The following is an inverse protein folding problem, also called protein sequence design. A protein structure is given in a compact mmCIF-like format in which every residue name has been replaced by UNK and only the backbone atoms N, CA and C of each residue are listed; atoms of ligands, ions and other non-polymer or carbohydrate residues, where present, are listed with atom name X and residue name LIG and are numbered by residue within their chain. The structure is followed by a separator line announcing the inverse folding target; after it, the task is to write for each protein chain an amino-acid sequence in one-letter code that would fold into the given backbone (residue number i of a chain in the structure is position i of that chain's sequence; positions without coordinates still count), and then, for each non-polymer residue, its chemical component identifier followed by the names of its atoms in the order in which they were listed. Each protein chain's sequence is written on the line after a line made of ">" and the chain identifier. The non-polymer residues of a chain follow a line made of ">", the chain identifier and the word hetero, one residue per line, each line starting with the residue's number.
data_IF_161256769576
#
_entry.id   IF_161256769576
#
_cell.length_a   1.000
_cell.length_b   1.000
_cell.length_c   1.000
_cell.angle_alpha   90.00
_cell.angle_beta   90.00
_cell.angle_gamma   90.00
#
_symmetry.space_group_name_H-M   'P 1'
#
loop_
_entity.id
_entity.type
_entity.pdbx_description
1 polymer ?
#
# COMPACT_ATOMS: atom_id res chain seq x y z
N UNK A 1 3.18 23.35 -29.39
CA UNK A 1 3.44 22.25 -28.64
C UNK A 1 4.99 22.51 -28.89
N UNK A 2 5.67 22.54 -27.51
CA UNK A 2 7.00 22.31 -27.47
C UNK A 2 7.46 20.60 -27.23
N UNK A 3 7.99 19.79 -27.66
CA UNK A 3 8.44 18.84 -27.92
C UNK A 3 9.27 18.58 -26.94
N UNK A 4 9.39 17.55 -25.97
CA UNK A 4 9.71 17.23 -24.99
C UNK A 4 10.67 16.27 -25.05
N UNK A 5 12.42 15.94 -25.35
CA UNK A 5 12.98 15.15 -26.00
C UNK A 5 14.09 15.59 -24.54
N UNK A 6 15.22 14.14 -24.38
CA UNK A 6 16.74 14.74 -23.69
C UNK A 6 17.40 13.20 -23.56
N UNK A 7 18.03 13.82 -22.61
CA UNK A 7 19.37 12.79 -22.38
C UNK A 7 19.80 11.87 -23.33
N UNK A 8 20.41 12.95 -24.73
CA UNK A 8 21.62 12.91 -25.43
C UNK A 8 22.27 13.62 -24.76
N UNK A 9 23.98 12.92 -24.74
CA UNK A 9 25.08 13.92 -24.94
C UNK A 9 25.10 14.65 -26.14
N UNK A 10 24.99 15.97 -25.60
CA UNK A 10 25.34 17.15 -26.72
C UNK A 10 25.36 18.33 -26.23
N UNK A 11 26.75 19.20 -25.97
CA UNK A 11 27.79 19.95 -25.83
C UNK A 11 27.19 21.20 -26.27
N UNK A 12 25.74 21.98 -26.43
CA UNK A 12 25.31 22.68 -26.39
C UNK A 12 24.02 22.49 -25.69
N UNK A 13 23.60 21.17 -24.97
CA UNK A 13 22.81 21.56 -23.86
C UNK A 13 22.77 21.55 -22.46
N UNK A 14 22.34 22.21 -22.14
CA UNK A 14 22.18 22.10 -20.34
C UNK A 14 21.15 21.64 -20.29
N UNK A 15 20.90 20.68 -18.78
CA UNK A 15 20.00 19.89 -18.80
C UNK A 15 19.10 20.31 -17.52
N UNK A 16 18.11 20.47 -17.12
CA UNK A 16 17.48 20.81 -16.35
C UNK A 16 17.33 19.97 -14.81
N UNK A 17 16.74 20.55 -13.55
CA UNK A 17 16.40 19.41 -12.60
C UNK A 17 15.39 18.66 -13.52
N UNK A 18 14.65 18.96 -14.02
CA UNK A 18 12.88 18.32 -14.80
C UNK A 18 13.95 17.13 -16.01
N UNK A 19 14.87 17.27 -16.67
CA UNK A 19 15.43 16.06 -17.50
C UNK A 19 15.33 14.66 -16.72
N UNK A 20 15.88 14.83 -15.18
CA UNK A 20 15.95 13.74 -14.38
C UNK A 20 14.79 13.20 -13.62
N UNK A 21 14.21 14.36 -13.22
CA UNK A 21 12.62 14.15 -12.32
C UNK A 21 11.45 13.18 -13.60
N UNK A 22 11.72 13.59 -14.57
CA UNK A 22 10.39 13.09 -15.39
C UNK A 22 10.38 12.31 -16.04
N UNK A 23 11.48 11.27 -16.64
CA UNK A 23 11.81 10.06 -17.00
C UNK A 23 10.90 9.58 -15.77
N UNK A 24 11.47 9.32 -14.67
CA UNK A 24 11.06 8.44 -13.59
C UNK A 24 9.90 8.73 -13.37
N UNK A 25 8.98 9.71 -13.48
CA UNK A 25 7.97 9.72 -12.70
C UNK A 25 7.35 9.58 -14.59
N UNK A 26 6.92 9.66 -15.77
CA UNK A 26 7.10 8.49 -16.28
C UNK A 26 7.13 7.16 -16.73
N UNK A 27 7.66 6.60 -15.42
CA UNK A 27 7.58 5.23 -15.70
C UNK A 27 7.16 4.13 -14.38
N UNK A 28 7.17 5.51 -13.24
CA UNK A 28 6.93 5.06 -11.81
C UNK A 28 5.90 5.65 -10.94
N UNK A 29 4.96 5.29 -10.90
CA UNK A 29 4.35 6.05 -9.72
C UNK A 29 4.56 5.75 -8.35
N UNK A 30 4.53 7.13 -7.61
CA UNK A 30 4.80 7.58 -6.08
C UNK A 30 4.66 6.48 -5.56
N UNK A 31 5.48 6.58 -4.18
CA UNK A 31 5.18 5.04 -3.44
C UNK A 31 6.32 5.21 -2.73
N UNK A 32 6.16 3.94 -1.70
CA UNK A 32 7.41 3.95 -0.78
C UNK A 32 8.04 2.44 -1.38
N UNK A 33 9.28 2.46 -0.67
CA UNK A 33 10.47 0.86 -1.24
C UNK A 33 9.44 -0.55 -1.07
N UNK A 34 9.68 -1.57 -2.13
CA UNK A 34 8.93 -2.58 -1.62
C UNK A 34 10.25 -3.75 -1.08
N UNK A 35 10.27 -4.25 0.20
CA UNK A 35 11.70 -4.63 0.16
C UNK A 35 11.86 -6.08 -0.10
N UNK A 36 12.77 -6.59 -0.48
CA UNK A 36 13.11 -7.98 -0.69
C UNK A 36 11.94 -8.98 -0.48
N UNK A 37 11.88 -8.72 0.49
CA UNK A 37 10.84 -10.18 1.06
C UNK A 37 9.14 -9.33 1.15
N UNK A 38 9.04 -8.52 0.53
CA UNK A 38 7.69 -8.11 -0.10
C UNK A 38 7.29 -6.61 1.27
N UNK A 39 7.59 -6.45 2.06
CA UNK A 39 7.07 -5.47 3.19
C UNK A 39 7.23 -4.19 2.75
N UNK A 40 6.81 -3.17 3.20
CA UNK A 40 6.77 -1.82 2.87
C UNK A 40 7.54 -1.23 3.89
N UNK A 41 8.44 -0.58 2.84
CA UNK A 41 9.91 0.11 3.97
C UNK A 41 8.74 1.05 4.84
N UNK A 42 9.65 2.08 5.56
CA UNK A 42 9.41 2.95 6.69
C UNK A 42 8.25 2.98 7.79
N UNK A 43 8.62 1.75 8.41
CA UNK A 43 7.25 1.20 9.33
C UNK A 43 7.75 2.38 10.49
N UNK A 44 6.40 2.49 10.43
CA UNK A 44 5.84 3.72 11.92
C UNK A 44 6.25 2.91 13.18
N UNK A 45 6.77 2.92 14.31
CA UNK A 45 6.39 2.59 15.51
C UNK A 45 6.66 3.38 16.96
N UNK A 46 5.59 2.68 17.78
CA UNK A 46 4.98 3.55 18.90
C UNK A 46 6.30 3.08 19.95
N UNK A 47 6.90 4.43 20.56
CA UNK A 47 7.87 3.89 21.61
C UNK A 47 7.47 5.54 22.91
N UNK A 48 7.78 5.26 23.84
CA UNK A 48 7.04 5.78 25.40
C UNK A 48 7.24 7.72 24.70
N UNK A 49 6.07 8.27 24.62
CA UNK A 49 6.14 9.56 24.34
C UNK A 49 6.74 9.84 22.83
N UNK A 50 6.81 9.14 22.17
CA UNK A 50 7.63 8.79 20.45
C UNK A 50 7.23 8.21 19.46
N UNK A 51 7.43 8.35 18.52
CA UNK A 51 7.46 7.63 16.94
C UNK A 51 8.68 7.76 16.38
N UNK A 52 8.68 5.86 16.21
CA UNK A 52 10.19 5.97 15.07
C UNK A 52 9.62 5.40 14.20
N UNK A 53 10.54 5.70 12.87
CA UNK A 53 10.33 5.51 11.57
C UNK A 53 11.48 4.88 11.12
N UNK A 54 11.28 3.56 10.42
CA UNK A 54 12.49 2.93 9.97
C UNK A 54 12.87 3.26 8.89
N UNK A 55 14.12 2.94 8.49
CA UNK A 55 15.03 3.16 7.61
C UNK A 55 13.86 2.98 6.25
N UNK A 56 14.43 3.57 5.35
CA UNK A 56 13.47 3.03 3.95
C UNK A 56 13.67 4.02 2.74
N UNK A 57 13.39 3.97 1.60
CA UNK A 57 13.54 5.35 0.02
C UNK A 57 11.84 4.88 -0.12
N UNK A 58 11.83 6.51 -1.27
CA UNK A 58 10.67 6.90 -1.52
C UNK A 58 10.68 7.71 -2.99
N UNK A 59 9.72 7.30 -4.03
CA UNK A 59 9.77 8.12 -5.07
C UNK A 59 8.34 9.00 -5.02
N UNK A 60 9.05 10.22 -5.06
CA UNK A 60 7.12 11.02 -4.96
C UNK A 60 7.68 11.69 -6.18
N UNK A 61 6.64 11.66 -7.34
CA UNK A 61 6.76 12.22 -8.98
C UNK A 61 8.20 12.32 -9.40
N UNK A 62 9.17 11.33 -9.04
CA UNK A 62 10.32 10.82 -9.84
C UNK A 62 11.42 12.06 -8.96
N UNK A 63 10.99 12.45 -7.94
CA UNK A 63 11.90 12.88 -6.84
C UNK A 63 12.35 11.52 -6.06
N UNK A 64 13.01 11.45 -5.19
CA UNK A 64 13.91 10.50 -4.35
C UNK A 64 13.58 10.70 -2.97
N UNK A 65 13.47 10.01 -2.33
CA UNK A 65 14.36 10.35 -0.69
C UNK A 65 14.55 9.18 0.43
N UNK A 66 15.83 9.29 0.42
CA UNK A 66 16.70 7.71 1.44
C UNK A 66 17.25 7.58 2.93
N UNK A 67 16.10 7.69 3.61
CA UNK A 67 16.02 7.76 4.86
C UNK A 67 16.99 6.20 5.38
N UNK A 68 18.19 6.69 5.64
CA UNK A 68 19.06 5.68 5.80
C UNK A 68 19.37 4.91 7.72
N UNK A 69 18.87 5.85 8.27
CA UNK A 69 18.95 5.28 9.58
C UNK A 69 17.38 5.74 10.16
N UNK A 70 16.82 5.23 11.44
CA UNK A 70 15.46 5.37 11.77
C UNK A 70 15.29 6.91 12.38
N UNK A 71 14.44 7.21 11.98
CA UNK A 71 13.75 8.96 12.87
C UNK A 71 13.26 8.66 13.90
N UNK A 72 13.44 9.65 14.89
CA UNK A 72 12.32 9.57 16.16
C UNK A 72 11.51 11.15 15.83
N UNK A 73 10.44 10.97 16.21
CA UNK A 73 9.44 11.78 16.69
C UNK A 73 9.07 11.99 17.84
N UNK A 74 9.31 13.20 18.97
CA UNK A 74 8.90 13.03 20.10
C UNK A 74 7.17 13.33 19.74
N UNK A 75 6.66 13.03 20.57
CA UNK A 75 4.92 13.76 20.47
C UNK A 75 4.93 13.79 21.79
N UNK A 76 4.02 15.17 21.81
CA UNK A 76 3.57 15.54 22.99
C UNK A 76 2.02 15.07 23.67
N UNK A 77 2.02 15.13 24.72
CA UNK A 77 1.13 14.78 25.17
C UNK A 77 -0.32 15.70 25.01
N UNK A 78 -1.35 16.31 24.63
CA UNK A 78 -2.36 17.09 24.19
C UNK A 78 -2.96 17.06 25.85
N UNK A 79 -3.54 18.22 26.17
CA UNK A 79 -3.82 18.57 27.53
C UNK A 79 -5.56 17.92 27.46
N UNK A 80 -6.18 18.28 26.79
CA UNK A 80 -8.19 18.84 26.78
C UNK A 80 -8.45 17.98 26.34
N UNK A 81 -8.33 17.36 24.71
CA UNK A 81 -8.85 16.21 23.88
C UNK A 81 -8.06 15.47 23.77
N UNK A 82 -7.97 14.39 22.95
CA UNK A 82 -6.96 13.41 21.81
C UNK A 82 -6.76 13.81 20.39
N UNK A 83 -5.94 13.43 20.23
CA UNK A 83 -5.34 14.31 18.73
C UNK A 83 -5.03 13.28 18.05
N UNK A 84 -4.73 13.26 16.46
CA UNK A 84 -4.16 12.70 15.40
C UNK A 84 -3.12 13.47 14.98
N UNK A 85 -2.01 13.09 14.78
CA UNK A 85 -0.97 13.47 14.06
C UNK A 85 -0.50 12.48 13.09
N UNK A 86 0.13 12.60 12.14
CA UNK A 86 0.25 12.09 10.51
C UNK A 86 1.50 12.10 10.18
N UNK A 87 2.43 10.86 10.46
CA UNK A 87 4.15 10.47 9.73
C UNK A 87 3.45 10.90 8.49
N UNK A 88 4.37 11.52 7.20
CA UNK A 88 4.34 11.33 6.42
C UNK A 88 5.51 11.44 5.31
N UNK A 89 5.91 10.70 4.32
CA UNK A 89 6.65 11.36 3.43
C UNK A 89 6.82 12.52 2.30
N UNK A 90 7.03 13.79 2.48
CA UNK A 90 6.84 15.01 1.99
C UNK A 90 8.09 15.49 0.96
N UNK A 91 7.38 15.61 -0.43
CA UNK A 91 8.19 15.99 -1.60
C UNK A 91 7.82 18.40 -1.54
N UNK A 92 9.08 18.95 -1.00
CA UNK A 92 8.54 19.92 -1.04
C UNK A 92 9.46 20.81 -2.20
N UNK A 93 8.77 21.20 -3.24
CA UNK A 93 9.53 21.75 -4.03
C UNK A 93 9.85 23.45 -3.69
N UNK A 94 9.16 24.09 -2.72
CA UNK A 94 9.88 25.54 -2.66
C UNK A 94 11.12 25.60 -1.52
N UNK A 95 11.24 24.20 -1.43
CA UNK A 95 12.70 24.50 -0.03
C UNK A 95 13.41 23.27 -1.01
N UNK A 96 12.94 22.95 -1.69
CA UNK A 96 13.90 21.32 -2.75
C UNK A 96 14.33 19.99 -2.01
N UNK A 97 13.58 19.88 -1.02
CA UNK A 97 13.36 18.49 0.14
C UNK A 97 12.49 17.79 -0.16
N UNK A 98 13.24 16.87 -0.05
CA UNK A 98 12.05 15.52 0.30
C UNK A 98 12.16 14.46 1.45
N UNK A 99 11.53 14.16 2.29
CA UNK A 99 11.87 13.88 3.75
C UNK A 99 10.74 13.75 4.69
N UNK A 100 10.69 12.86 5.67
CA UNK A 100 10.07 12.36 6.26
C UNK A 100 9.57 12.98 7.44
N UNK A 101 8.83 13.39 7.46
CA UNK A 101 7.54 14.56 8.41
C UNK A 101 6.52 14.04 9.97
N UNK A 102 6.44 14.46 10.48
CA UNK A 102 5.30 14.60 11.25
C UNK A 102 4.53 16.02 11.19
N UNK A 103 3.11 15.47 11.07
CA UNK A 103 1.84 16.86 10.60
C UNK A 103 1.51 16.60 11.94
N UNK A 104 1.41 17.36 13.04
CA UNK A 104 0.44 17.73 14.44
C UNK A 104 -1.01 17.81 13.78
N UNK A 105 -1.86 16.78 14.44
CA UNK A 105 -3.10 17.23 14.33
C UNK A 105 -3.74 18.45 15.22
N UNK A 106 -5.19 18.28 15.28
CA UNK A 106 -5.59 19.42 16.32
C UNK A 106 -6.56 18.78 17.39
N UNK A 107 -5.86 19.01 18.52
CA UNK A 107 -7.13 18.21 19.54
C UNK A 107 -8.42 18.52 19.52
N UNK A 108 -9.33 18.02 19.59
CA UNK A 108 -10.88 18.00 19.15
C UNK A 108 -11.69 16.90 20.36
N UNK A 109 -12.85 17.01 20.06
CA UNK A 109 -13.91 16.05 20.69
C UNK A 109 -14.03 14.58 19.95
N UNK A 110 -13.44 15.18 18.24
CA UNK A 110 -13.29 13.60 17.76
C UNK A 110 -12.33 14.20 16.69
N UNK A 111 -11.20 14.04 17.17
CA UNK A 111 -9.98 14.75 16.44
C UNK A 111 -10.30 13.74 15.00
N UNK A 112 -9.36 14.45 14.10
CA UNK A 112 -9.08 14.10 12.91
C UNK A 112 -7.98 14.23 12.30
N UNK A 113 -7.48 13.27 11.65
CA UNK A 113 -5.53 13.55 11.17
C UNK A 113 -5.72 14.79 9.88
N UNK A 114 -4.44 15.20 10.09
CA UNK A 114 -4.40 16.07 8.81
C UNK A 114 -3.88 15.65 7.44
N UNK A 115 -5.21 16.37 6.49
CA UNK A 115 -5.41 16.39 5.61
C UNK A 115 -4.00 15.94 4.69
N UNK A 116 -3.88 14.88 3.62
CA UNK A 116 -2.56 15.35 2.98
C UNK A 116 -2.76 16.18 2.10
N UNK A 117 -1.41 17.04 1.98
CA UNK A 117 -1.19 17.89 0.78
C UNK A 117 -0.82 17.34 -0.63
N UNK A 118 -1.11 17.08 -1.63
CA UNK A 118 -1.36 17.21 -3.12
C UNK A 118 -1.40 18.25 -4.65
N UNK A 119 -0.11 18.79 -3.85
CA UNK A 119 -0.47 19.79 -5.27
C UNK A 119 0.97 19.90 -5.95
N UNK A 120 1.07 21.19 -6.73
CA UNK A 120 2.09 20.95 -7.65
C UNK A 120 3.37 21.60 -6.69
N UNK A 121 2.92 22.06 -5.72
CA UNK A 121 4.10 22.33 -4.63
C UNK A 121 4.77 21.35 -3.35
N UNK A 122 3.66 21.04 -3.24
CA UNK A 122 4.26 19.75 -2.33
C UNK A 122 3.10 18.38 -2.28
N UNK A 123 3.78 17.39 -2.39
CA UNK A 123 3.35 16.01 -2.01
C UNK A 123 3.41 15.33 -1.41
N UNK A 124 2.47 14.43 -0.71
CA UNK A 124 2.75 13.84 0.71
C UNK A 124 2.18 12.43 0.31
N UNK A 125 2.78 11.27 0.88
CA UNK A 125 2.70 9.99 1.27
C UNK A 125 2.30 9.62 2.60
N UNK A 126 1.20 9.50 2.85
CA UNK A 126 1.11 9.16 4.26
C UNK A 126 1.39 7.59 4.46
N UNK A 127 2.57 7.73 5.81
CA UNK A 127 2.94 6.14 6.09
C UNK A 127 1.90 5.71 7.60
N UNK A 128 1.87 6.52 8.72
CA UNK A 128 1.03 6.04 9.79
C UNK A 128 0.22 7.36 10.62
N UNK A 129 -1.43 6.92 10.68
CA UNK A 129 -1.71 7.87 12.04
C UNK A 129 -1.02 7.79 13.03
N UNK A 130 -1.23 8.24 14.06
CA UNK A 130 -0.47 8.46 15.25
C UNK A 130 -1.65 9.00 16.22
N UNK A 131 -2.55 8.37 16.72
CA UNK A 131 -3.59 8.73 17.41
C UNK A 131 -2.71 9.21 19.34
N UNK A 132 -3.39 10.02 19.74
CA UNK A 132 -2.53 10.40 20.92
C UNK A 132 -3.51 10.93 22.41
N UNK A 133 -4.10 9.77 23.27
CA UNK A 133 -4.87 10.42 24.49
C UNK A 133 -4.08 11.58 24.99
N UNK A 134 -5.11 11.76 25.63
CA UNK A 134 -5.18 12.57 27.19
C UNK A 134 -4.45 12.45 28.19
N UNK A 135 -4.11 10.65 28.13
CA UNK A 135 -2.81 10.03 29.36
C UNK A 135 -1.77 9.78 28.41
N UNK A 136 -1.50 10.28 27.24
CA UNK A 136 0.05 10.40 26.74
C UNK A 136 -0.22 9.01 25.74
N UNK A 137 -1.21 7.98 26.13
CA UNK A 137 -1.02 6.46 25.25
C UNK A 137 -0.91 7.11 23.63
N UNK A 138 0.00 6.06 23.10
CA UNK A 138 -0.23 6.32 21.76
C UNK A 138 -0.77 5.00 20.86
N UNK A 139 -1.14 5.57 19.84
CA UNK A 139 -1.57 4.30 18.73
C UNK A 139 -1.14 4.59 17.53
N UNK A 140 -0.66 3.73 16.66
CA UNK A 140 0.25 4.21 15.07
C UNK A 140 -1.15 2.66 14.49
N UNK A 141 -1.85 3.81 13.21
CA UNK A 141 -2.56 2.94 12.11
C UNK A 141 -1.69 2.94 10.82
N UNK A 142 -1.43 1.94 10.42
CA UNK A 142 -0.32 2.16 9.86
C UNK A 142 -1.34 2.05 8.09
N UNK A 143 -0.83 3.32 6.95
CA UNK A 143 -1.59 3.63 6.07
C UNK A 143 -0.62 3.48 5.16
N UNK A 144 0.71 2.58 4.78
CA UNK A 144 1.32 2.57 4.05
C UNK A 144 0.77 1.21 2.69
N UNK A 145 0.32 0.58 3.53
CA UNK A 145 -0.50 -0.63 2.03
C UNK A 145 -1.66 0.35 1.62
N UNK A 146 -2.16 1.60 1.95
CA UNK A 146 -2.91 2.25 1.12
C UNK A 146 -2.99 2.71 -0.40
N UNK A 147 -3.19 2.46 -0.81
CA UNK A 147 -2.67 3.07 -2.06
C UNK A 147 -3.01 4.10 -2.71
N UNK A 148 -4.15 4.99 -2.86
CA UNK A 148 -4.88 5.83 -2.04
C UNK A 148 -3.88 6.85 -1.28
N UNK A 149 -3.59 6.70 -0.38
CA UNK A 149 -2.83 7.76 0.72
C UNK A 149 -0.67 6.97 0.57
N UNK A 150 -0.57 5.73 -0.11
CA UNK A 150 0.64 5.79 0.06
C UNK A 150 0.88 4.57 -1.44
N UNK A 151 1.11 3.43 -0.71
CA UNK A 151 1.45 2.54 -1.68
C UNK A 151 2.58 2.30 -2.11
N UNK A 152 3.22 1.08 -2.12
CA UNK A 152 4.44 0.75 -2.79
C UNK A 152 4.78 1.92 -4.13
N UNK A 153 5.89 1.42 -4.53
CA UNK A 153 6.31 2.23 -5.75
C UNK A 153 5.84 0.89 -6.94
N UNK A 154 5.59 1.56 -8.50
CA UNK A 154 4.93 0.84 -8.79
C UNK A 154 5.06 1.21 -10.05
N UNK A 155 5.40 0.28 -11.22
CA UNK A 155 5.44 1.09 -13.11
C UNK A 155 4.46 1.76 -13.20
N UNK A 156 4.25 2.68 -14.02
CA UNK A 156 3.00 3.19 -14.58
C UNK A 156 2.44 2.09 -15.84
N UNK A 157 1.08 1.61 -15.78
CA UNK A 157 0.37 0.99 -17.01
C UNK A 157 0.44 -0.36 -16.14
N UNK A 158 0.41 -0.31 -14.97
CA UNK A 158 0.29 -1.35 -14.32
C UNK A 158 -1.38 -1.82 -14.15
N UNK A 159 -2.15 -0.68 -13.69
CA UNK A 159 -3.80 -0.89 -13.54
C UNK A 159 -4.17 -1.83 -14.03
N UNK A 160 -3.83 -1.92 -15.81
CA UNK A 160 -4.80 -2.33 -16.39
C UNK A 160 -4.44 -4.08 -16.18
N UNK A 161 -3.31 -4.15 -15.92
CA UNK A 161 -2.80 -5.82 -15.25
C UNK A 161 -3.31 -6.01 -13.90
N UNK A 162 -3.36 -5.25 -12.88
CA UNK A 162 -3.72 -5.09 -11.66
C UNK A 162 -5.77 -5.09 -11.66
N UNK A 163 -5.89 -4.82 -12.61
CA UNK A 163 -7.59 -5.00 -13.07
C UNK A 163 -7.88 -6.42 -13.44
N UNK A 164 -7.28 -6.79 -14.59
CA UNK A 164 -7.25 -8.22 -15.27
C UNK A 164 -6.57 -9.66 -14.03
N UNK A 165 -5.57 -9.03 -13.33
CA UNK A 165 -5.50 -10.16 -11.86
C UNK A 165 -6.23 -10.58 -11.15
N UNK A 166 -7.10 -9.33 -10.50
CA UNK A 166 -8.25 -9.02 -9.99
C UNK A 166 -9.48 -9.74 -10.73
N UNK A 167 -9.61 -9.34 -12.15
CA UNK A 167 -10.95 -10.67 -12.65
C UNK A 167 -10.41 -12.00 -12.49
N UNK A 168 -9.37 -12.30 -12.69
CA UNK A 168 -9.00 -13.82 -12.43
C UNK A 168 -9.14 -14.22 -11.27
N UNK A 169 -8.66 -13.27 -10.27
CA UNK A 169 -8.89 -13.73 -9.16
C UNK A 169 -10.29 -13.97 -8.81
N UNK A 170 -11.19 -13.18 -8.83
CA UNK A 170 -12.60 -13.39 -8.69
C UNK A 170 -13.29 -14.36 -9.52
N UNK A 171 -12.91 -14.77 -10.71
CA UNK A 171 -13.25 -15.53 -11.34
C UNK A 171 -12.84 -17.09 -10.78
N UNK A 172 -11.52 -17.16 -10.64
CA UNK A 172 -11.05 -18.28 -9.79
C UNK A 172 -11.89 -18.38 -8.74
N UNK A 173 -12.00 -17.74 -7.38
CA UNK A 173 -12.67 -17.63 -5.87
C UNK A 173 -14.46 -18.14 -6.88
N UNK A 174 -14.62 -17.58 -7.51
CA UNK A 174 -15.93 -18.30 -8.11
C UNK A 174 -16.26 -19.12 -8.02
N UNK A 175 -15.49 -19.68 -8.81
CA UNK A 175 -15.36 -21.23 -9.67
C UNK A 175 -15.13 -22.15 -8.57
N UNK A 176 -14.33 -21.78 -7.39
CA UNK A 176 -14.13 -22.41 -6.57
C UNK A 176 -14.98 -22.76 -5.64
N UNK A 177 -15.95 -21.98 -5.49
CA UNK A 177 -16.85 -21.63 -4.77
C UNK A 177 -18.32 -22.53 -5.48
N UNK A 178 -18.25 -22.35 -6.92
CA UNK A 178 -19.19 -23.47 -7.15
C UNK A 178 -18.70 -25.12 -7.42
N UNK A 179 -17.58 -25.01 -7.63
CA UNK A 179 -17.15 -26.11 -7.24
C UNK A 179 -17.43 -26.62 -5.87
N UNK A 180 -17.44 -25.96 -4.73
CA UNK A 180 -17.05 -26.34 -3.10
C UNK A 180 -19.38 -26.47 -3.27
N UNK A 181 -19.55 -25.80 -3.96
CA UNK A 181 -21.77 -25.75 -3.46
C UNK A 181 -21.84 -27.01 -4.09
N UNK A 182 -21.42 -27.34 -5.19
CA UNK A 182 -22.13 -28.35 -6.43
C UNK A 182 -21.59 -29.52 -5.91
N UNK A 183 -20.79 -29.80 -4.68
CA UNK A 183 -20.06 -30.40 -4.03
C UNK A 183 -18.96 -31.05 -4.95
N UNK A 184 -17.56 -31.18 -4.65
CA UNK A 184 -16.94 -32.27 -5.22
C UNK A 184 -17.37 -33.44 -5.78
N UNK A 185 -17.71 -34.02 -6.47
CA UNK A 185 -18.46 -35.19 -6.76
C UNK A 185 -18.86 -36.03 -5.66
N UNK A 186 -19.85 -35.50 -4.50
CA UNK A 186 -20.08 -37.11 -3.37
C UNK A 186 -19.42 -38.09 -4.05
N UNK A 187 -18.54 -38.67 -3.04
CA UNK A 187 -18.40 -40.29 -3.72
C UNK A 187 -19.02 -40.97 -2.67
N UNK A 188 -19.74 -41.33 -3.52
CA UNK A 188 -20.80 -42.39 -2.62
C UNK A 188 -20.11 -43.51 -2.41
N UNK A 189 -20.30 -44.43 -1.32
CA UNK A 189 -19.78 -46.01 -0.82
C UNK A 189 -21.07 -46.51 -0.80
N UNK A 190 -20.82 -47.72 -1.40
CA UNK A 190 -22.10 -48.96 -1.53
C UNK A 190 -20.99 -50.38 -1.89
N UNK A 191 -21.72 -51.07 -1.32
CA UNK A 191 -21.54 -52.52 -1.29
C UNK A 191 -21.90 -53.44 -2.48
N UNK A 192 -21.28 -54.12 -2.51
CA UNK A 192 -21.13 -55.17 -4.11
C UNK A 192 -22.37 -55.61 -3.92
N UNK A 193 -23.47 -55.18 -5.50
CA UNK A 193 -25.05 -55.38 -5.62
C UNK A 193 -25.86 -54.91 -5.01
N UNK A 194 -25.52 -53.83 -3.77
CA UNK A 194 -26.18 -52.58 -3.82
C UNK A 194 -26.80 -51.66 -4.78
N UNK A 195 -28.47 -51.10 -4.94
CA UNK A 195 -28.28 -50.21 -6.03
C UNK A 195 -28.01 -48.77 -5.77
N UNK A 196 -27.51 -47.68 -6.77
CA UNK A 196 -27.03 -46.51 -6.68
C UNK A 196 -28.20 -45.56 -5.65
N UNK A 197 -27.59 -44.74 -5.11
CA UNK A 197 -28.40 -44.08 -4.82
C UNK A 197 -29.53 -42.79 -5.32
N UNK A 198 -30.59 -42.99 -5.39
CA UNK A 198 -31.34 -42.05 -6.05
C UNK A 198 -31.25 -40.78 -6.56
N UNK A 199 -30.74 -40.03 -5.28
CA UNK A 199 -30.09 -38.66 -5.25
C UNK A 199 -28.50 -38.61 -5.77
N UNK A 200 -28.11 -39.08 -6.74
CA UNK A 200 -27.10 -39.60 -7.28
C UNK A 200 -26.68 -38.68 -8.67
N UNK A 201 -26.19 -37.83 -8.66
CA UNK A 201 -26.17 -37.05 -9.86
C UNK A 201 -25.08 -37.84 -11.08
N UNK A 202 -25.70 -36.97 -12.56
CA UNK A 202 -25.19 -37.57 -13.29
C UNK A 202 -23.07 -37.63 -13.77
N UNK A 203 -22.53 -38.30 -13.31
CA UNK A 203 -21.20 -38.54 -13.17
C UNK A 203 -20.69 -38.21 -11.75
N UNK A 204 -21.94 -38.23 -10.48
CA UNK A 204 -21.25 -38.50 -9.28
C UNK A 204 -20.20 -40.17 -9.52
N UNK A 205 -19.31 -40.05 -8.53
CA UNK A 205 -18.42 -40.90 -7.95
C UNK A 205 -18.84 -42.31 -6.94
N UNK A 206 -18.71 -43.53 -7.60
CA UNK A 206 -18.72 -44.42 -6.86
C UNK A 206 -17.85 -45.70 -6.27
N UNK A 207 -17.53 -45.42 -4.59
CA UNK A 207 -16.56 -46.44 -4.28
C UNK A 207 -17.30 -47.88 -4.52
N UNK A 208 -17.11 -48.70 -4.96
CA UNK A 208 -18.00 -50.61 -4.52
C UNK A 208 -16.85 -51.66 -3.62
N UNK A 209 -17.77 -51.39 -2.98
CA UNK A 209 -16.73 -52.72 -1.39
C UNK A 209 -17.16 -54.04 -2.05
N UNK A 210 -15.98 -54.63 -1.93
CA UNK A 210 -16.46 -56.22 -2.54
C UNK A 210 -16.53 -56.50 -0.90
N UNK A 211 -17.75 -57.77 -0.66
CA UNK A 211 -17.53 -58.53 0.50
C UNK A 211 -16.75 -59.53 0.52
#
# INVERSE_FOLDING_TARGET
>A
MAELWGLFDDDDREYSEKDFWYPIALCFRSGIEITEDGALSYEVTKNNGSVTVAPGKANIMGYFTHLTASKVFAVATPTNYARIDRVVVRLDKSVKKCSVELKSGVPASNPQPPSLQRDNIRYELSLAQVKITITGNITVIDERSNKSLCGGIRPNGMTEFESWFSQVQTAVESWFRTQQGTGWRQIWEINEGEPFPENAEVGALCRVYKK
#
